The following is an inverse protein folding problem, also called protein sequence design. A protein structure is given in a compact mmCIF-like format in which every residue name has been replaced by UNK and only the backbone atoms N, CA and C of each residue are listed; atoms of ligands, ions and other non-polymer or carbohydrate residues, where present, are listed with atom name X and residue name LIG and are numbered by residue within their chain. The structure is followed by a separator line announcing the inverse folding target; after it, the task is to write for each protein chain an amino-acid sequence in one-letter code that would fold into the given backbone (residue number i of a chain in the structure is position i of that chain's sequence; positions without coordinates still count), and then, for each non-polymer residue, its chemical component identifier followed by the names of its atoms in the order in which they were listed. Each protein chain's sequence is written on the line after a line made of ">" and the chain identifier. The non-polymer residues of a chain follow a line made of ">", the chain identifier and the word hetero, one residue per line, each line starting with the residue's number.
data_IF_553021458095
#
_entry.id   IF_553021458095
#
_cell.length_a   1.000
_cell.length_b   1.000
_cell.length_c   1.000
_cell.angle_alpha   90.00
_cell.angle_beta   90.00
_cell.angle_gamma   90.00
#
_symmetry.space_group_name_H-M   'P 1'
#
loop_
_entity.id
_entity.type
_entity.pdbx_description
1 polymer ?
#
# COMPACT_ATOMS: atom_id res chain seq x y z
N UNK A 1 9.79 6.68 18.38
CA UNK A 1 10.04 7.51 17.67
C UNK A 1 8.68 7.53 17.06
N UNK A 2 7.84 8.38 17.00
CA UNK A 2 6.58 8.47 16.26
C UNK A 2 7.11 8.94 15.09
N UNK A 3 7.04 7.38 14.19
CA UNK A 3 7.26 7.39 12.81
C UNK A 3 6.95 8.40 12.31
N UNK A 4 7.56 8.79 10.74
CA UNK A 4 7.45 10.17 10.04
C UNK A 4 5.97 9.67 9.70
N UNK A 5 5.01 10.78 9.69
CA UNK A 5 3.44 10.53 8.84
C UNK A 5 4.40 10.12 7.55
N UNK A 6 2.83 9.53 6.56
CA UNK A 6 3.07 8.60 5.42
C UNK A 6 1.90 9.10 4.45
N UNK A 7 1.78 8.68 3.61
CA UNK A 7 0.49 9.12 2.89
C UNK A 7 0.72 7.87 1.64
N UNK A 8 -0.13 7.68 0.97
CA UNK A 8 -0.53 6.68 0.04
C UNK A 8 -0.94 7.36 -1.45
N UNK A 9 -0.22 7.06 -2.69
CA UNK A 9 -0.70 7.64 -3.67
C UNK A 9 -0.73 6.81 -4.96
N UNK A 10 -2.11 6.62 -5.39
CA UNK A 10 -2.34 6.11 -6.56
C UNK A 10 -1.50 6.48 -8.23
N UNK A 11 -0.94 5.85 -8.51
CA UNK A 11 -0.64 6.39 -10.17
C UNK A 11 -1.06 5.01 -10.89
N UNK A 12 -1.85 5.78 -11.72
CA UNK A 12 -2.71 4.89 -12.96
C UNK A 12 -3.02 5.42 -14.21
N UNK A 13 -3.01 4.60 -15.37
CA UNK A 13 -3.55 4.95 -16.35
C UNK A 13 -3.24 4.21 -18.07
N UNK A 14 -2.84 4.72 -19.05
CA UNK A 14 -2.74 3.92 -19.85
C UNK A 14 -1.43 3.65 -19.92
N UNK A 15 -0.41 4.07 -19.96
CA UNK A 15 1.22 4.16 -19.57
C UNK A 15 1.45 3.74 -18.76
N UNK A 16 0.85 3.52 -17.27
CA UNK A 16 1.09 2.90 -15.72
C UNK A 16 2.28 2.05 -15.64
N UNK A 17 1.98 1.28 -16.50
CA UNK A 17 3.33 0.15 -16.34
C UNK A 17 4.58 0.68 -16.88
N UNK A 18 4.82 1.30 -17.76
CA UNK A 18 6.03 1.92 -18.66
C UNK A 18 6.50 2.86 -17.71
N UNK A 19 5.53 3.97 -17.20
CA UNK A 19 5.85 5.21 -16.10
C UNK A 19 6.24 4.17 -14.42
N UNK A 20 5.80 3.58 -14.68
CA UNK A 20 6.23 2.69 -13.13
C UNK A 20 7.40 1.90 -13.24
N UNK A 21 7.96 1.26 -14.57
CA UNK A 21 9.28 0.89 -14.54
C UNK A 21 10.32 1.82 -14.33
N UNK A 22 9.94 3.03 -14.87
CA UNK A 22 10.66 4.03 -15.00
C UNK A 22 10.98 4.82 -13.69
N UNK A 23 10.03 5.06 -12.91
CA UNK A 23 10.27 5.17 -11.28
C UNK A 23 11.26 4.40 -10.14
N UNK A 24 10.55 2.97 -10.65
CA UNK A 24 11.04 1.88 -9.75
C UNK A 24 11.83 0.83 -10.35
N UNK A 25 11.97 0.97 -11.67
CA UNK A 25 12.78 -0.12 -12.10
C UNK A 25 12.77 -0.91 -12.49
N UNK A 26 13.56 -2.07 -13.35
CA UNK A 26 12.57 -3.30 -14.01
C UNK A 26 11.95 -4.36 -13.07
N UNK A 27 12.45 -3.99 -11.54
CA UNK A 27 11.26 -4.87 -11.04
C UNK A 27 9.98 -4.90 -10.81
N UNK A 28 9.74 -3.42 -11.10
CA UNK A 28 8.13 -3.96 -10.87
C UNK A 28 7.30 -4.93 -12.14
N UNK A 29 8.51 -5.42 -13.26
CA UNK A 29 7.90 -6.11 -14.08
C UNK A 29 7.24 -7.45 -14.25
N UNK A 30 8.36 -8.01 -12.61
CA UNK A 30 7.84 -9.42 -11.94
C UNK A 30 7.47 -9.27 -11.04
N UNK A 31 6.44 -8.23 -10.62
CA UNK A 31 5.54 -8.13 -9.48
C UNK A 31 3.91 -8.59 -10.21
N UNK A 32 3.33 -9.28 -10.03
CA UNK A 32 1.80 -9.73 -10.83
C UNK A 32 0.66 -8.56 -9.84
N UNK A 33 -0.49 -8.72 -10.01
CA UNK A 33 -1.39 -7.65 -9.41
C UNK A 33 -1.46 -8.79 -8.32
N UNK A 34 -1.85 -7.26 -6.71
CA UNK A 34 -1.79 -7.59 -5.52
C UNK A 34 -0.21 -7.75 -4.80
N UNK A 35 0.67 -7.88 -5.57
CA UNK A 35 1.95 -8.21 -4.96
C UNK A 35 2.74 -6.95 -4.74
N UNK A 36 3.90 -6.59 -3.94
CA UNK A 36 4.36 -5.32 -3.98
C UNK A 36 6.07 -5.64 -4.00
N UNK A 37 6.63 -4.60 -3.66
CA UNK A 37 8.27 -4.85 -3.17
C UNK A 37 8.50 -2.97 -2.41
N UNK A 38 9.56 -3.18 -2.03
CA UNK A 38 10.29 -1.78 -1.49
C UNK A 38 11.26 -1.11 -2.88
N UNK A 39 11.48 -0.42 -2.73
CA UNK A 39 11.97 0.48 -4.40
C UNK A 39 12.72 1.80 -3.43
N UNK A 40 13.61 2.71 -4.33
CA UNK A 40 13.75 3.87 -4.28
C UNK A 40 13.54 4.34 -5.02
N UNK A 41 13.07 5.59 -5.23
CA UNK A 41 12.61 6.33 -6.73
C UNK A 41 13.96 7.45 -6.73
N UNK A 42 14.25 7.28 -8.23
CA UNK A 42 16.04 7.72 -8.50
C UNK A 42 16.81 7.09 -7.74
N UNK A 43 17.34 7.60 -6.38
CA UNK A 43 18.37 6.76 -5.32
C UNK A 43 18.16 7.16 -4.15
N UNK A 44 16.92 8.04 -3.72
CA UNK A 44 17.32 8.91 -2.19
C UNK A 44 15.80 8.21 -2.11
N UNK A 45 14.47 8.57 -2.64
CA UNK A 45 13.10 8.08 -1.86
C UNK A 45 12.50 6.55 -1.50
N UNK A 46 12.72 6.68 -0.18
CA UNK A 46 12.08 5.05 -0.21
C UNK A 46 10.83 4.89 0.02
N UNK A 47 10.00 4.10 -0.88
CA UNK A 47 8.93 3.57 -1.28
C UNK A 47 8.38 2.03 -1.57
N UNK A 48 7.17 1.89 -0.55
CA UNK A 48 6.62 0.85 -1.11
C UNK A 48 5.54 1.19 -1.68
N UNK A 49 5.73 0.08 -3.08
CA UNK A 49 5.20 0.02 -4.36
C UNK A 49 4.24 -1.79 -4.51
N UNK A 50 3.10 -1.11 -4.70
CA UNK A 50 1.81 -1.92 -4.47
C UNK A 50 0.96 -2.19 -5.96
N UNK A 51 1.50 -3.26 -7.05
CA UNK A 51 0.52 -3.13 -8.07
C UNK A 51 -1.01 -4.10 -7.75
N UNK A 52 -1.67 -2.67 -8.15
CA UNK A 52 -3.07 -3.02 -8.00
C UNK A 52 -3.99 -3.79 -8.94
N UNK A 53 -3.58 -3.34 -10.18
CA UNK A 53 -3.37 -4.18 -11.95
C UNK A 53 -2.90 -3.85 -12.51
N UNK A 54 -2.68 -4.25 -14.00
CA UNK A 54 -2.20 -4.39 -14.77
C UNK A 54 -1.38 -3.01 -15.17
N UNK A 55 -1.72 -1.87 -15.25
CA UNK A 55 -1.64 -0.80 -14.67
C UNK A 55 -1.01 0.52 -13.82
N UNK A 56 -2.09 0.09 -12.67
CA UNK A 56 -2.14 0.64 -11.27
C UNK A 56 -1.50 0.69 -10.02
N UNK A 57 -1.19 1.18 -9.47
CA UNK A 57 0.05 1.34 -8.84
C UNK A 57 -0.08 2.22 -7.43
N UNK A 58 -0.59 1.41 -6.34
CA UNK A 58 -0.61 2.36 -5.22
C UNK A 58 0.99 2.42 -3.93
N UNK A 59 1.22 3.72 -4.29
CA UNK A 59 2.64 4.23 -3.46
C UNK A 59 2.11 4.49 -2.39
N UNK A 60 3.34 3.97 -0.99
CA UNK A 60 3.54 4.13 0.28
C UNK A 60 4.83 5.09 0.20
N UNK A 61 4.60 6.21 0.80
CA UNK A 61 5.74 7.08 1.21
C UNK A 61 5.75 8.02 2.12
N UNK A 62 6.60 8.46 2.97
CA UNK A 62 6.99 9.48 3.53
C UNK A 62 6.28 10.99 3.03
N UNK A 63 5.19 11.08 3.67
CA UNK A 63 4.39 12.57 3.75
C UNK A 63 5.41 14.08 3.00
N UNK A 64 6.81 14.14 3.94
CA UNK A 64 7.99 14.57 3.57
C UNK A 64 8.91 14.40 2.58
N UNK A 65 8.61 13.77 1.49
CA UNK A 65 8.92 13.04 0.39
C UNK A 65 8.23 13.03 -0.98
N UNK A 66 6.23 13.19 -0.55
CA UNK A 66 5.38 13.68 -1.26
C UNK A 66 5.76 14.94 -2.54
N UNK A 67 6.46 15.78 -2.81
CA UNK A 67 6.62 16.99 -2.89
C UNK A 67 7.83 15.96 -4.43
N UNK A 68 8.93 15.85 -3.55
CA UNK A 68 10.14 15.29 -4.36
C UNK A 68 9.51 14.12 -5.36
N UNK A 69 8.93 13.36 -4.59
CA UNK A 69 8.69 11.99 -5.62
C UNK A 69 7.34 12.75 -6.80
N UNK A 70 6.54 13.72 -6.26
CA UNK A 70 5.45 14.47 -7.61
C UNK A 70 6.70 14.95 -8.35
N UNK A 71 7.75 15.57 -7.91
CA UNK A 71 8.44 15.99 -9.27
C UNK A 71 9.40 15.48 -10.18
N UNK A 72 9.74 14.22 -9.42
CA UNK A 72 10.32 12.76 -10.28
C UNK A 72 8.67 12.38 -10.92
N UNK A 73 7.91 12.19 -10.46
CA UNK A 73 6.69 11.79 -11.71
C UNK A 73 6.65 12.75 -12.84
N UNK A 74 6.62 14.10 -12.65
CA UNK A 74 6.19 15.32 -13.34
C UNK A 74 7.41 14.81 -14.74
N UNK A 75 8.54 14.22 -14.58
CA UNK A 75 9.40 13.85 -15.83
C UNK A 75 8.58 13.16 -16.87
N UNK A 76 7.07 12.06 -16.20
CA UNK A 76 6.63 11.86 -17.34
C UNK A 76 5.05 12.11 -17.72
N UNK A 77 5.07 13.55 -17.70
CA UNK A 77 3.72 14.21 -17.83
C UNK A 77 3.00 13.83 -19.38
N UNK A 78 4.20 13.63 -20.01
CA UNK A 78 3.59 13.43 -21.40
C UNK A 78 3.14 12.17 -21.96
N UNK A 79 3.40 10.96 -20.77
CA UNK A 79 2.27 9.83 -20.52
C UNK A 79 0.83 9.78 -20.28
N UNK A 80 0.35 9.19 -20.55
CA UNK A 80 -1.23 9.07 -20.23
C UNK A 80 -1.21 8.56 -18.86
N UNK A 81 -1.10 9.16 -17.84
CA UNK A 81 -1.10 8.26 -16.46
C UNK A 81 -1.49 9.93 -15.68
N UNK A 82 -2.06 9.33 -14.62
CA UNK A 82 -2.29 10.47 -13.73
C UNK A 82 -1.60 9.79 -12.30
N UNK A 83 -1.44 10.61 -11.22
CA UNK A 83 -0.92 10.41 -9.68
C UNK A 83 -1.94 11.33 -8.46
N UNK A 84 -2.40 10.90 -8.04
CA UNK A 84 -3.51 11.07 -7.09
C UNK A 84 -3.50 10.09 -5.72
N UNK A 85 -3.38 11.55 -5.24
CA UNK A 85 -3.94 11.19 -3.51
C UNK A 85 -5.43 11.33 -2.93
N UNK A 86 -5.73 10.36 -2.46
CA UNK A 86 -7.63 10.41 -2.14
C UNK A 86 -7.65 10.55 -1.27
N UNK A 87 -8.86 11.85 -0.41
CA UNK A 87 -9.18 12.28 0.79
C UNK A 87 -9.80 10.94 1.64
N UNK A 88 -10.39 10.40 1.02
CA UNK A 88 -11.34 8.97 1.03
C UNK A 88 -10.57 8.03 1.96
N UNK A 89 -9.04 7.65 1.36
CA UNK A 89 -8.54 6.16 1.54
C UNK A 89 -7.67 6.91 2.87
N UNK A 90 -7.91 6.14 3.91
CA UNK A 90 -7.38 5.82 5.19
C UNK A 90 -6.84 4.35 4.75
N UNK A 91 -5.29 4.81 5.83
CA UNK A 91 -4.27 3.67 6.21
C UNK A 91 -4.65 3.34 8.09
N UNK A 92 -4.88 1.94 8.35
CA UNK A 92 -4.08 1.48 9.62
C UNK A 92 -2.83 0.47 9.01
N UNK A 93 -1.90 1.17 10.21
CA UNK A 93 -0.50 0.81 10.03
C UNK A 93 -0.21 -0.38 11.21
N UNK A 94 0.09 -1.91 11.01
CA UNK A 94 -0.35 -2.55 12.24
C UNK A 94 1.15 -3.03 11.95
N UNK A 95 1.83 -3.86 13.27
CA UNK A 95 3.16 -4.80 13.37
C UNK A 95 2.36 -6.07 12.49
N UNK A 96 3.29 -6.70 11.82
CA UNK A 96 2.87 -8.12 11.32
C UNK A 96 2.83 -9.42 12.16
N UNK A 97 1.45 -9.14 12.83
CA UNK A 97 0.67 -10.22 13.81
C UNK A 97 -1.03 -10.61 12.92
N UNK A 98 -0.11 -10.87 11.81
CA UNK A 98 -1.31 -11.69 10.60
C UNK A 98 -2.24 -12.99 10.94
N UNK A 99 -1.77 -13.50 12.12
CA UNK A 99 -1.77 -14.44 12.66
C UNK A 99 -3.27 -14.12 13.98
N UNK A 100 -3.52 -12.92 14.40
CA UNK A 100 -4.53 -12.22 15.05
C UNK A 100 -5.22 -11.66 14.41
N UNK A 101 -5.10 -11.09 13.46
CA UNK A 101 -5.48 -9.94 12.08
C UNK A 101 -6.50 -10.54 11.55
N UNK A 102 -6.22 -12.00 10.99
CA UNK A 102 -6.87 -12.97 9.83
C UNK A 102 -8.20 -13.92 10.57
N UNK A 103 -8.31 -13.91 11.34
CA UNK A 103 -9.73 -14.91 11.91
C UNK A 103 -10.83 -13.14 11.98
N UNK A 104 -10.38 -12.25 11.92
CA UNK A 104 -11.20 -10.98 12.15
C UNK A 104 -11.66 -10.22 10.61
N UNK A 105 -11.37 -10.92 9.76
CA UNK A 105 -11.31 -10.57 7.89
C UNK A 105 -11.96 -11.54 7.43
N UNK A 106 -13.18 -11.63 6.85
CA UNK A 106 -13.69 -12.28 5.87
C UNK A 106 -13.28 -12.18 4.52
N UNK A 107 -12.70 -12.99 3.64
CA UNK A 107 -11.81 -12.86 3.02
C UNK A 107 -12.64 -12.60 1.47
N UNK A 108 -12.63 -11.76 0.58
CA UNK A 108 -13.32 -11.74 -0.82
C UNK A 108 -12.60 -12.83 -1.67
N UNK A 109 -13.55 -13.73 -2.14
CA UNK A 109 -12.77 -14.85 -3.34
C UNK A 109 -12.18 -14.11 -4.49
N UNK A 110 -11.10 -14.37 -5.15
CA UNK A 110 -10.69 -15.76 -5.10
C UNK A 110 -9.33 -16.07 -4.04
N UNK A 111 -9.25 -14.66 -3.33
CA UNK A 111 -8.06 -14.16 -2.65
C UNK A 111 -8.43 -15.33 -1.32
N UNK A 112 -7.21 -15.02 -0.22
CA UNK A 112 -7.44 -15.67 0.92
C UNK A 112 -6.47 -14.84 2.00
N UNK A 113 -6.69 -14.69 3.16
CA UNK A 113 -6.37 -13.91 4.16
C UNK A 113 -5.05 -14.58 5.15
N UNK A 114 -5.91 -15.62 5.72
CA UNK A 114 -5.21 -16.58 6.22
C UNK A 114 -4.02 -17.21 5.03
N UNK A 115 -2.86 -16.85 5.45
CA UNK A 115 -2.01 -17.59 5.17
C UNK A 115 -1.07 -16.63 3.75
N UNK A 116 -1.67 -15.15 3.97
CA UNK A 116 -0.86 -14.05 3.00
C UNK A 116 0.64 -13.88 3.35
N UNK A 117 1.01 -14.42 1.90
CA UNK A 117 2.75 -14.12 1.85
C UNK A 117 2.96 -12.52 2.22
N UNK A 118 4.16 -12.75 2.32
CA UNK A 118 5.04 -10.96 2.74
C UNK A 118 5.05 -10.48 1.43
N UNK A 119 4.95 -9.05 0.90
CA UNK A 119 4.75 -8.49 -0.17
C UNK A 119 3.39 -8.49 -1.13
N UNK A 120 2.44 -9.29 -0.60
CA UNK A 120 1.48 -9.23 -0.87
C UNK A 120 0.06 -8.68 0.02
N UNK A 121 -0.80 -8.15 -1.15
CA UNK A 121 -2.08 -7.79 -0.52
C UNK A 121 -3.24 -8.89 -0.99
N UNK A 122 -4.85 -8.68 -0.39
CA UNK A 122 -5.79 -9.51 -0.51
C UNK A 122 -6.81 -8.52 0.01
N UNK A 123 -7.82 -8.32 -0.82
CA UNK A 123 -9.11 -7.89 -0.08
C UNK A 123 -10.33 -9.00 0.44
N UNK A 124 -10.29 -8.52 1.91
CA UNK A 124 -11.45 -8.57 2.48
C UNK A 124 -12.48 -7.44 2.64
N UNK A 125 -13.28 -8.24 4.29
CA UNK A 125 -14.01 -7.52 4.94
C UNK A 125 -13.86 -7.46 6.71
N UNK A 126 -13.90 -6.33 7.43
CA UNK A 126 -13.79 -6.58 8.64
C UNK A 126 -15.25 -5.93 9.02
N UNK A 127 -15.91 -7.18 9.90
CA UNK A 127 -17.58 -6.41 9.99
C UNK A 127 -18.18 -5.79 8.92
N UNK A 128 -18.38 -6.15 7.95
CA UNK A 128 -18.46 -5.41 6.52
C UNK A 128 -18.16 -4.52 6.16
N UNK A 129 -17.17 -4.02 6.61
CA UNK A 129 -16.26 -3.03 5.70
C UNK A 129 -15.06 -3.33 5.08
N UNK A 130 -15.24 -2.65 3.74
CA UNK A 130 -14.11 -3.08 3.08
C UNK A 130 -12.62 -2.85 2.82
N UNK A 131 -11.79 -3.74 3.15
CA UNK A 131 -10.35 -3.29 3.51
C UNK A 131 -9.62 -4.17 2.64
N UNK A 132 -8.66 -3.68 2.05
CA UNK A 132 -8.02 -4.22 1.66
C UNK A 132 -6.51 -4.42 2.03
N UNK A 133 -5.94 -5.46 2.51
CA UNK A 133 -4.96 -6.02 3.51
C UNK A 133 -3.12 -6.37 2.98
N UNK A 134 -2.59 -5.24 3.21
CA UNK A 134 -1.49 -5.81 2.19
C UNK A 134 -0.37 -5.67 3.29
N UNK A 135 0.02 -6.72 2.73
CA UNK A 135 1.47 -7.67 4.06
C UNK A 135 2.72 -6.98 3.49
N UNK A 136 3.23 -6.07 4.25
CA UNK A 136 4.79 -5.98 3.43
C UNK A 136 5.59 -5.36 4.15
N UNK A 137 7.01 -5.09 3.77
CA UNK A 137 7.96 -4.55 4.59
C UNK A 137 7.96 -2.97 4.43
N UNK A 138 8.16 -2.21 5.45
CA UNK A 138 8.48 -0.72 5.67
C UNK A 138 10.12 -0.73 6.18
N UNK A 139 10.94 -0.17 5.25
CA UNK A 139 12.54 -0.17 5.79
C UNK A 139 13.07 -1.29 5.71
N UNK A 140 12.87 -2.24 5.20
CA UNK A 140 12.99 -3.96 5.59
C UNK A 140 12.09 -4.32 6.89
N UNK A 141 11.16 -3.53 7.78
CA UNK A 141 10.26 -4.06 8.83
C UNK A 141 8.97 -4.82 7.99
N UNK A 142 8.89 -5.91 8.60
CA UNK A 142 7.42 -6.58 7.95
C UNK A 142 6.28 -5.94 9.15
N UNK A 143 5.55 -5.26 8.28
CA UNK A 143 4.29 -4.94 8.63
C UNK A 143 2.96 -5.43 7.69
N UNK A 144 1.88 -5.05 8.38
CA UNK A 144 0.29 -5.04 8.04
C UNK A 144 0.02 -3.77 7.98
N UNK A 145 -0.40 -3.49 6.43
CA UNK A 145 -1.67 -2.23 6.32
C UNK A 145 -3.03 -2.42 5.77
N UNK A 146 -3.89 -2.02 6.40
CA UNK A 146 -4.84 -1.94 6.06
C UNK A 146 -5.57 -0.79 5.40
N UNK A 147 -5.68 -0.88 4.16
CA UNK A 147 -6.46 0.62 3.11
C UNK A 147 -8.13 0.13 3.07
N UNK A 148 -8.55 1.41 3.45
CA UNK A 148 -10.14 1.72 3.66
C UNK A 148 -10.76 2.63 3.63
N UNK A 149 -12.05 3.67 3.73
CA UNK A 149 -12.52 4.27 3.64
C UNK A 149 -12.21 5.43 5.02
N UNK A 150 -11.27 6.75 5.25
CA UNK A 150 -11.03 7.66 5.90
C UNK A 150 -12.06 7.30 7.04
N UNK A 151 -13.78 7.26 6.62
CA UNK A 151 -14.62 7.31 7.93
C UNK A 151 -15.07 6.16 8.66
N UNK A 152 -14.26 5.04 7.92
CA UNK A 152 -14.25 3.67 8.61
C UNK A 152 -13.13 3.33 9.55
N UNK A 153 -12.24 4.21 9.77
CA UNK A 153 -10.94 4.19 9.82
C UNK A 153 -11.19 3.85 11.66
N UNK A 154 -12.27 4.54 12.05
CA UNK A 154 -12.37 4.44 13.56
C UNK A 154 -13.00 3.25 13.75
N UNK A 155 -13.77 3.20 13.55
CA UNK A 155 -14.63 1.60 13.62
C UNK A 155 -14.29 0.27 13.41
N UNK A 156 -13.18 0.23 12.23
CA UNK A 156 -11.92 -0.61 12.12
C UNK A 156 -10.91 -0.91 13.36
N UNK A 157 -10.67 0.21 13.60
CA UNK A 157 -9.42 0.38 14.42
C UNK A 157 -10.04 0.23 16.00
N UNK A 158 -11.31 0.17 16.58
CA UNK A 158 -12.14 -0.19 17.73
C UNK A 158 -12.12 -2.05 18.00
N UNK A 159 -12.08 -2.93 16.39
CA UNK A 159 -12.47 -3.85 16.28
C UNK A 159 -11.32 -4.76 16.39
N UNK A 160 -9.66 -3.85 16.41
CA UNK A 160 -8.83 -4.59 16.29
C UNK A 160 -8.50 -5.00 18.33
N UNK A 161 -7.84 -6.20 18.23
CA UNK A 161 -7.41 -6.86 19.60
C UNK A 161 -6.31 -5.57 20.09
N UNK A 162 -6.66 -5.24 21.70
CA UNK A 162 -5.42 -4.41 22.15
C UNK A 162 -4.09 -4.59 22.18
N UNK A 163 -3.86 -5.82 21.78
CA UNK A 163 -2.61 -6.90 21.78
C UNK A 163 -1.91 -6.22 19.96
N UNK A 164 -2.58 -5.97 19.30
CA UNK A 164 -2.00 -5.53 18.05
C UNK A 164 -1.67 -3.89 18.08
N UNK A 165 -0.35 -3.67 19.25
CA UNK A 165 0.26 -2.28 19.32
C UNK A 165 0.36 -1.97 18.19
N UNK A 166 0.49 -0.38 18.49
CA UNK A 166 1.26 0.56 17.63
C UNK A 166 2.67 -0.10 17.15
N UNK A 167 3.15 -0.01 15.92
CA UNK A 167 4.70 0.08 15.85
C UNK A 167 5.37 1.25 16.43
N UNK A 168 6.32 0.83 16.38
CA UNK A 168 7.25 2.23 17.25
C UNK A 168 7.86 3.15 16.09
#
# INVERSE_FOLDING_TARGET
>A
MSGSPTVLVDLAGFDGLPVARALFGSAIDRIAPFQSLESLVGETIPVSVLRLCENNFRVRLAESDLAAFTAAFQLHQQQRVWLKQFDWLGSLLLPDQMHLLAPLITPKPPHRIAGLQPNCAAPGRINNISVLVWRHAIQAKPAVELHLASEDRSTVEALLPLTIGDLP
#
